data_IF_830743380955
#
_entry.id   IF_830743380955
#
_cell.length_a   1.000
_cell.length_b   1.000
_cell.length_c   1.000
_cell.angle_alpha   90.00
_cell.angle_beta   90.00
_cell.angle_gamma   90.00
#
_symmetry.space_group_name_H-M   'P 1'
#
loop_
_entity.id
_entity.type
_entity.pdbx_description
1 polymer ?
#
# COMPACT_ATOMS: atom_id res chain seq x y z
N UNK A 1 4.73 13.92 -19.26
CA UNK A 1 4.89 14.15 -18.11
C UNK A 1 3.66 15.29 -17.75
N UNK A 2 2.87 15.43 -17.09
CA UNK A 2 1.81 16.62 -16.98
C UNK A 2 2.58 17.93 -16.67
N UNK A 3 1.86 18.86 -17.23
CA UNK A 3 2.92 19.92 -16.91
C UNK A 3 2.43 20.62 -15.77
N UNK A 4 1.17 20.06 -14.66
CA UNK A 4 1.14 20.61 -13.32
C UNK A 4 1.63 19.86 -12.29
N UNK A 5 1.80 18.73 -13.04
CA UNK A 5 3.40 18.19 -11.74
C UNK A 5 4.88 18.01 -11.89
N UNK A 6 5.11 18.81 -13.23
CA UNK A 6 6.14 19.73 -13.29
C UNK A 6 6.31 20.64 -12.51
N UNK A 7 5.58 21.60 -12.41
CA UNK A 7 5.39 23.12 -11.47
C UNK A 7 4.93 22.89 -10.45
N UNK A 8 4.25 21.66 -9.68
CA UNK A 8 4.37 21.31 -8.29
C UNK A 8 6.19 20.77 -7.99
N UNK A 9 6.40 20.48 -8.58
CA UNK A 9 7.56 19.42 -8.00
C UNK A 9 8.99 20.99 -8.37
N UNK A 10 8.69 21.54 -9.62
CA UNK A 10 8.96 23.12 -9.27
C UNK A 10 9.26 24.05 -8.32
N UNK A 11 7.89 24.40 -8.00
CA UNK A 11 7.47 24.74 -6.84
C UNK A 11 8.20 24.44 -5.59
N UNK A 12 8.08 23.25 -5.33
CA UNK A 12 8.75 22.25 -4.16
C UNK A 12 10.29 21.83 -3.61
N UNK A 13 10.78 21.72 -5.19
CA UNK A 13 11.89 22.14 -4.78
C UNK A 13 12.85 23.68 -4.64
N UNK A 14 11.88 24.73 -4.72
CA UNK A 14 12.21 25.85 -4.14
C UNK A 14 12.25 26.00 -2.67
N UNK A 15 10.94 25.39 -1.98
CA UNK A 15 10.18 26.17 -1.00
C UNK A 15 10.82 25.29 0.68
N UNK A 16 11.36 23.23 -0.28
CA UNK A 16 11.61 22.58 0.24
C UNK A 16 13.25 22.69 1.10
N UNK A 17 13.69 22.14 2.19
CA UNK A 17 15.39 21.76 2.04
C UNK A 17 15.46 20.65 1.15
N UNK A 18 16.79 20.67 0.64
CA UNK A 18 17.03 18.90 -0.14
C UNK A 18 16.44 18.19 0.61
N UNK A 19 16.58 17.98 1.85
CA UNK A 19 16.62 16.62 2.18
C UNK A 19 15.01 15.84 1.94
N UNK A 20 14.41 16.90 2.71
CA UNK A 20 12.67 17.41 2.82
C UNK A 20 12.23 16.84 1.10
N UNK A 21 12.52 17.41 0.15
CA UNK A 21 12.20 17.94 -1.02
C UNK A 21 12.43 15.87 -1.93
N UNK A 22 14.02 15.32 -1.75
CA UNK A 22 14.33 14.15 -1.63
C UNK A 22 13.05 13.16 -1.24
N UNK A 23 12.81 12.99 0.27
CA UNK A 23 12.16 12.31 0.86
C UNK A 23 10.61 12.36 -0.04
N UNK A 24 10.23 13.75 -0.42
CA UNK A 24 9.05 14.15 -1.40
C UNK A 24 9.00 13.16 -2.85
N UNK A 25 9.63 13.54 -3.20
CA UNK A 25 9.71 12.70 -4.53
C UNK A 25 10.20 10.98 -4.42
N UNK A 26 10.57 10.68 -3.16
CA UNK A 26 10.92 8.85 -2.40
C UNK A 26 9.50 8.78 -2.32
N UNK A 27 8.45 9.54 -1.76
CA UNK A 27 7.01 8.97 -1.11
C UNK A 27 6.22 9.15 -2.50
N UNK A 28 6.40 9.98 -3.24
CA UNK A 28 5.60 10.47 -4.47
C UNK A 28 5.93 9.19 -5.63
N UNK A 29 7.07 8.70 -5.64
CA UNK A 29 7.34 7.29 -6.52
C UNK A 29 7.04 6.44 -5.84
N UNK A 30 7.00 5.96 -4.23
CA UNK A 30 6.70 4.82 -3.56
C UNK A 30 4.74 4.94 -3.55
N UNK A 31 4.39 6.12 -3.83
CA UNK A 31 2.68 6.11 -4.00
C UNK A 31 2.96 5.65 -5.29
N UNK A 32 3.21 5.98 -6.22
CA UNK A 32 3.02 5.60 -7.75
C UNK A 32 3.11 3.87 -7.89
N UNK A 33 4.20 3.51 -7.19
CA UNK A 33 4.57 2.31 -7.50
C UNK A 33 3.41 1.20 -6.59
N UNK A 34 2.88 1.68 -5.31
CA UNK A 34 1.88 0.98 -4.57
C UNK A 34 0.85 0.91 -5.35
N UNK A 35 -0.07 2.49 -6.15
CA UNK A 35 -0.90 2.58 -6.79
C UNK A 35 -0.91 1.73 -8.19
N UNK A 36 -0.02 1.00 -9.05
CA UNK A 36 0.25 0.37 -9.92
C UNK A 36 0.08 -1.53 -9.04
N UNK A 37 0.64 -1.79 -8.10
CA UNK A 37 0.07 -2.93 -7.57
C UNK A 37 -1.18 -3.34 -6.86
N UNK A 38 -1.98 -1.80 -6.64
CA UNK A 38 -3.32 -2.03 -6.39
C UNK A 38 -4.40 -1.49 -7.50
N UNK A 39 -3.77 -1.51 -8.74
CA UNK A 39 -4.82 -0.91 -9.55
C UNK A 39 -5.50 0.42 -8.89
N UNK A 40 -5.09 1.32 -8.29
CA UNK A 40 -5.15 2.74 -8.33
C UNK A 40 -4.96 3.91 -9.25
N UNK A 41 -5.32 4.90 -8.95
CA UNK A 41 -4.87 6.03 -10.30
C UNK A 41 -3.78 6.89 -9.64
N UNK A 42 -2.63 6.58 -11.00
CA UNK A 42 -1.00 7.23 -10.47
C UNK A 42 -1.31 8.01 -10.40
N UNK A 43 -2.10 9.31 -11.11
CA UNK A 43 -1.82 10.56 -10.95
C UNK A 43 -2.31 10.71 -9.58
N UNK A 44 -3.68 10.63 -9.15
CA UNK A 44 -3.95 11.10 -7.84
C UNK A 44 -3.31 10.58 -6.74
N UNK A 45 -2.10 9.15 -6.75
CA UNK A 45 -1.05 9.20 -6.17
C UNK A 45 0.00 9.75 -6.12
N UNK A 46 0.44 9.95 -7.15
CA UNK A 46 1.67 10.94 -7.79
C UNK A 46 0.87 12.36 -6.92
N UNK A 47 0.59 13.10 -6.98
CA UNK A 47 -0.64 14.31 -6.03
C UNK A 47 -0.09 14.41 -4.66
N UNK A 48 -0.99 13.30 -4.18
CA UNK A 48 -0.76 13.63 -2.86
C UNK A 48 0.72 13.06 -2.64
N UNK A 49 1.23 12.43 -2.74
CA UNK A 49 2.91 12.18 -2.37
C UNK A 49 4.39 12.90 -3.04
N UNK A 50 3.62 14.15 -3.88
CA UNK A 50 4.01 14.89 -3.54
C UNK A 50 4.02 16.38 -2.69
N UNK A 51 2.33 16.66 -2.36
CA UNK A 51 1.91 17.64 -1.48
C UNK A 51 1.76 17.06 -0.47
N UNK A 52 2.29 15.98 0.22
CA UNK A 52 1.97 15.31 1.34
C UNK A 52 2.23 16.46 2.83
N UNK A 53 3.89 16.61 2.28
CA UNK A 53 5.10 17.33 3.39
C UNK A 53 4.66 19.31 2.98
N UNK A 54 4.26 19.39 2.03
CA UNK A 54 4.16 21.19 1.34
C UNK A 54 4.69 21.99 2.37
N UNK A 55 3.96 21.84 3.88
CA UNK A 55 4.07 22.53 4.67
C UNK A 55 5.17 22.43 5.57
N UNK A 56 5.73 21.17 5.89
CA UNK A 56 7.18 20.69 6.17
C UNK A 56 8.17 21.71 6.66
N UNK A 57 8.06 22.91 5.64
CA UNK A 57 9.12 24.29 5.58
C UNK A 57 8.24 25.34 6.56
N UNK A 58 7.70 25.02 7.41
CA UNK A 58 7.45 25.96 8.66
C UNK A 58 7.82 25.22 9.73
N UNK A 59 8.08 26.20 10.73
CA UNK A 59 8.42 25.40 11.88
C UNK A 59 6.99 25.47 12.64
N UNK A 60 7.13 24.55 14.22
CA UNK A 60 5.99 24.66 14.39
C UNK A 60 4.95 26.08 15.07
N UNK A 61 5.98 27.27 15.34
CA UNK A 61 5.31 28.39 15.42
C UNK A 61 3.88 28.64 14.83
N UNK A 62 5.14 29.12 13.60
CA UNK A 62 4.21 29.80 12.09
C UNK A 62 3.17 28.54 11.73
N UNK A 63 3.38 27.23 12.17
CA UNK A 63 2.28 26.15 11.51
C UNK A 63 0.81 26.62 12.38
N UNK A 64 1.04 26.71 13.50
CA UNK A 64 -0.15 26.81 14.39
C UNK A 64 -0.50 28.52 14.01
N UNK A 65 0.22 29.29 14.10
CA UNK A 65 -0.37 30.62 13.58
C UNK A 65 -1.07 30.76 12.07
N UNK A 66 -0.83 29.97 11.62
CA UNK A 66 -1.33 29.77 10.19
C UNK A 66 -2.55 29.15 10.14
N UNK A 67 -2.58 27.96 10.60
CA UNK A 67 -3.96 27.08 10.78
C UNK A 67 -4.84 28.26 11.99
N UNK A 68 -4.51 28.84 12.73
CA UNK A 68 -5.71 29.71 13.47
C UNK A 68 -6.03 30.85 12.47
N UNK A 69 -5.28 31.45 11.59
CA UNK A 69 -5.79 32.61 11.03
C UNK A 69 -6.48 32.16 9.34
N UNK A 70 -6.59 30.77 9.31
CA UNK A 70 -7.68 29.96 8.03
C UNK A 70 -8.42 29.48 8.90
N UNK A 71 -8.89 28.99 9.92
CA UNK A 71 -9.63 28.92 10.68
C UNK A 71 -9.68 27.21 10.33
N UNK A 72 -8.09 27.15 10.63
CA UNK A 72 -8.05 25.38 10.07
C UNK A 72 -8.64 24.32 11.64
N UNK A 73 -9.27 23.48 11.78
CA UNK A 73 -9.84 22.64 13.38
C UNK A 73 -8.68 22.29 13.77
N UNK A 74 -7.96 22.31 15.41
CA UNK A 74 -6.66 21.33 15.58
C UNK A 74 -7.74 20.94 16.77
N UNK A 75 -7.10 19.80 17.02
CA UNK A 75 -7.27 18.28 18.13
C UNK A 75 -6.35 19.43 19.45
N UNK A 76 -6.61 18.76 20.39
CA UNK A 76 -6.03 18.37 21.91
C UNK A 76 -4.85 18.49 21.20
N UNK A 77 -4.68 16.75 20.57
CA UNK A 77 -3.26 16.39 20.39
C UNK A 77 -2.33 17.61 19.25
N UNK A 78 -3.01 17.71 18.43
CA UNK A 78 -2.17 18.74 17.35
C UNK A 78 -1.80 19.85 18.25
N UNK A 79 -2.69 20.42 19.48
CA UNK A 79 -1.98 21.97 19.97
C UNK A 79 -0.93 21.57 20.97
N UNK A 80 -0.99 20.25 21.46
CA UNK A 80 0.48 19.58 22.12
C UNK A 80 1.51 19.01 21.05
N UNK A 81 1.19 18.52 20.03
CA UNK A 81 2.60 18.24 19.22
C UNK A 81 1.95 19.64 17.80
N UNK A 82 2.16 20.77 17.93
CA UNK A 82 1.98 21.65 16.51
C UNK A 82 3.09 20.93 15.73
N UNK A 83 3.63 19.72 15.27
CA UNK A 83 4.32 19.26 14.06
C UNK A 83 3.48 18.37 13.61
N UNK A 84 2.32 17.95 13.73
CA UNK A 84 0.95 17.34 13.21
C UNK A 84 0.43 18.45 12.34
N UNK A 85 -0.20 19.32 12.36
CA UNK A 85 -0.16 20.19 11.79
C UNK A 85 -0.24 20.99 10.41
N UNK A 86 0.82 20.20 9.95
CA UNK A 86 1.26 19.95 8.43
C UNK A 86 0.80 19.56 8.04
N UNK A 87 0.15 18.23 7.96
CA UNK A 87 -0.99 17.71 7.13
C UNK A 87 -2.07 18.49 7.00
N UNK A 88 -2.66 18.65 7.82
CA UNK A 88 -4.20 19.81 7.94
C UNK A 88 -3.76 21.19 7.12
N UNK A 89 -2.52 21.91 7.31
CA UNK A 89 -1.91 22.82 6.35
C UNK A 89 -1.16 22.48 4.96
N UNK A 90 -0.90 21.23 4.71
CA UNK A 90 -0.64 20.96 3.84
C UNK A 90 -1.70 20.91 2.52
N UNK A 91 -2.74 20.14 3.34
CA UNK A 91 -3.92 19.75 2.56
C UNK A 91 -4.35 21.44 2.12
N UNK A 92 -4.68 22.12 2.85
CA UNK A 92 -5.18 23.83 2.77
C UNK A 92 -4.50 24.28 1.99
N UNK A 93 -2.87 24.09 1.73
CA UNK A 93 -2.00 24.52 0.19
C UNK A 93 -2.25 24.19 -0.66
N UNK A 94 -2.13 22.23 -0.61
CA UNK A 94 -2.63 21.47 -2.01
C UNK A 94 -3.91 22.48 -2.87
N UNK A 95 -5.47 22.92 -2.46
CA UNK A 95 -6.54 23.38 -2.48
C UNK A 95 -5.87 24.60 -2.95
N UNK A 96 -5.81 25.74 -1.94
CA UNK A 96 -5.16 26.86 -2.38
C UNK A 96 -4.05 27.82 -3.40
N UNK A 97 -3.13 27.11 -3.41
CA UNK A 97 -1.72 27.33 -3.67
C UNK A 97 -1.47 26.46 -4.95
N UNK A 98 -1.84 25.35 -5.18
CA UNK A 98 -1.43 24.14 -6.47
C UNK A 98 -3.20 23.75 -6.99
N UNK A 99 -4.07 24.39 -6.50
CA UNK A 99 -4.98 24.19 -7.56
C UNK A 99 -5.62 22.79 -7.52
N UNK A 100 -5.72 21.44 -6.01
CA UNK A 100 -6.16 20.49 -6.20
C UNK A 100 -7.70 20.46 -5.49
N UNK A 101 -8.66 20.38 -6.28
CA UNK A 101 -9.75 19.87 -6.12
C UNK A 101 -10.86 18.67 -5.74
N UNK A 102 -9.70 17.87 -5.65
CA UNK A 102 -10.42 16.20 -5.87
C UNK A 102 -10.27 16.56 -4.40
N UNK A 103 -11.17 16.15 -3.38
CA UNK A 103 -11.44 15.90 -1.88
C UNK A 103 -10.32 14.39 -1.82
N UNK A 104 -10.31 13.69 -2.07
CA UNK A 104 -9.91 12.51 -2.11
C UNK A 104 -8.25 12.74 -1.82
N UNK A 105 -7.81 13.52 -2.64
CA UNK A 105 -6.30 13.87 -2.35
C UNK A 105 -6.23 15.02 -1.12
N UNK A 106 -6.95 15.89 -1.14
CA UNK A 106 -6.99 16.45 0.01
C UNK A 106 -7.15 15.81 1.38
N UNK A 107 -7.95 15.05 1.71
CA UNK A 107 -8.84 14.08 2.42
C UNK A 107 -7.02 13.00 2.98
N UNK A 108 -6.67 12.72 1.70
CA UNK A 108 -5.15 11.69 1.52
C UNK A 108 -4.01 13.15 2.02
N UNK A 109 -3.79 13.53 2.01
CA UNK A 109 -3.16 15.04 2.61
C UNK A 109 -3.25 15.04 3.79
N UNK A 110 -4.37 15.12 4.62
CA UNK A 110 -4.91 15.88 6.15
C UNK A 110 -4.59 14.60 6.71
N UNK A 111 -4.67 13.12 6.52
CA UNK A 111 -4.51 11.75 7.62
C UNK A 111 -3.44 11.11 7.73
N UNK A 112 -2.33 11.56 6.42
CA UNK A 112 -0.90 10.75 6.12
C UNK A 112 -0.21 10.84 7.37
N UNK A 113 -0.53 11.30 8.35
CA UNK A 113 0.20 11.54 9.91
C UNK A 113 -0.57 10.76 10.53
N UNK A 114 -1.82 11.07 10.80
CA UNK A 114 -2.51 9.99 12.25
C UNK A 114 -3.20 8.93 11.65
N UNK A 115 -3.80 8.81 10.51
CA UNK A 115 -4.49 8.41 9.54
C UNK A 115 -5.98 8.68 9.81
N UNK A 116 -7.19 8.07 9.74
CA UNK A 116 -8.47 8.35 9.95
C UNK A 116 -9.20 7.01 9.93
N UNK A 117 -10.41 6.45 10.61
CA UNK A 117 -11.74 5.84 10.60
C UNK A 117 -11.62 5.64 9.19
N UNK A 118 -12.10 4.80 8.73
CA UNK A 118 -12.79 4.57 7.05
C UNK A 118 -11.82 5.19 5.96
N UNK A 119 -10.33 4.46 6.34
CA UNK A 119 -9.04 4.95 4.95
C UNK A 119 -9.73 4.30 3.87
N UNK A 120 -10.06 5.24 2.75
CA UNK A 120 -9.46 4.97 1.64
C UNK A 120 -8.81 4.35 0.83
N UNK A 121 -8.32 3.99 -0.28
CA UNK A 121 -6.94 3.24 -1.08
C UNK A 121 -6.25 4.45 -1.21
N UNK A 122 -6.54 5.28 -1.62
CA UNK A 122 -5.80 6.76 -2.09
C UNK A 122 -4.81 6.64 -0.07
N UNK A 123 -5.60 6.62 0.90
CA UNK A 123 -4.96 7.55 2.67
C UNK A 123 -4.19 6.54 2.64
N UNK A 124 -4.41 5.06 2.56
CA UNK A 124 -3.49 3.72 2.60
C UNK A 124 -2.43 3.93 2.03
N UNK A 125 -2.05 4.08 0.61
CA UNK A 125 -1.09 4.35 -0.45
C UNK A 125 -0.31 5.13 0.72
N UNK A 126 -0.92 6.43 0.95
CA UNK A 126 -0.11 7.54 0.83
C UNK A 126 0.80 7.18 2.08
N UNK A 127 -0.26 6.76 3.37
CA UNK A 127 0.28 7.33 4.77
C UNK A 127 1.21 5.79 5.06
N UNK A 128 1.30 4.78 4.07
CA UNK A 128 2.05 3.57 3.61
C UNK A 128 3.57 3.97 3.41
N UNK A 129 3.00 4.93 1.88
CA UNK A 129 4.17 5.65 1.13
C UNK A 129 5.21 6.00 1.79
N UNK A 130 5.00 7.12 2.76
CA UNK A 130 5.87 7.82 3.54
C UNK A 130 6.66 7.26 4.74
N UNK A 131 5.75 5.81 5.21
CA UNK A 131 7.18 5.28 6.26
C UNK A 131 7.70 4.42 5.31
N UNK A 132 7.66 3.85 4.16
CA UNK A 132 8.21 2.83 3.71
C UNK A 132 9.69 3.61 2.77
N UNK A 133 9.13 4.59 2.32
CA UNK A 133 9.78 5.11 1.46
C UNK A 133 11.55 4.95 0.94
N UNK A 134 11.97 4.49 -0.06
CA UNK A 134 13.70 4.85 -0.10
C UNK A 134 14.63 4.88 0.54
N UNK A 135 13.97 6.55 1.11
CA UNK A 135 15.45 7.20 1.53
C UNK A 135 15.25 7.11 3.52
N UNK A 136 14.00 6.58 4.20
CA UNK A 136 13.78 5.83 5.13
C UNK A 136 14.71 4.72 5.25
N UNK A 137 15.63 5.19 6.63
CA UNK A 137 16.34 4.10 6.72
C UNK A 137 16.67 3.82 8.72
N UNK A 138 15.83 4.47 9.38
CA UNK A 138 15.89 4.18 10.87
C UNK A 138 15.10 3.66 11.89
N UNK A 139 14.14 2.89 11.29
CA UNK A 139 13.23 1.53 11.56
C UNK A 139 13.83 0.21 11.55
N UNK A 140 14.24 -0.40 12.07
CA UNK A 140 14.62 -1.99 11.77
C UNK A 140 13.88 -2.76 10.95
N UNK A 141 12.23 -2.35 11.47
CA UNK A 141 10.96 -2.96 10.64
C UNK A 141 11.07 -2.92 9.08
N UNK A 142 11.56 -1.42 8.83
CA UNK A 142 11.43 -1.04 7.39
C UNK A 142 11.56 -2.29 6.54
N UNK A 143 12.53 -3.31 6.04
CA UNK A 143 12.65 -4.29 5.23
C UNK A 143 11.47 -5.53 4.85
N UNK A 144 11.11 -5.46 6.22
CA UNK A 144 9.40 -5.95 5.96
C UNK A 144 8.72 -5.18 5.82
N UNK A 145 8.60 -4.19 6.25
CA UNK A 145 7.11 -3.59 5.92
C UNK A 145 7.11 -2.81 4.53
N UNK A 146 8.23 -2.64 3.77
CA UNK A 146 8.24 -2.40 2.58
C UNK A 146 8.21 -3.56 1.46
N UNK A 147 8.59 -4.97 1.66
CA UNK A 147 8.00 -6.52 1.83
C UNK A 147 6.63 -6.47 1.96
N UNK A 148 5.80 -6.28 3.11
CA UNK A 148 4.65 -6.36 3.22
C UNK A 148 3.48 -5.43 2.66
N UNK A 149 3.91 -4.29 2.50
CA UNK A 149 3.11 -3.14 1.68
C UNK A 149 2.57 -3.74 -0.16
N UNK A 150 3.47 -4.43 -0.82
CA UNK A 150 3.35 -5.16 -1.82
C UNK A 150 2.62 -6.34 -1.60
N UNK A 151 2.42 -6.32 -0.96
CA UNK A 151 1.64 -8.33 -0.57
C UNK A 151 0.07 -7.57 -0.39
N UNK A 152 -0.19 -7.20 1.18
CA UNK A 152 -1.23 -6.88 1.57
C UNK A 152 -1.04 -5.23 2.55
N UNK A 153 -1.95 -4.35 1.80
CA UNK A 153 -1.74 -2.44 1.99
C UNK A 153 -2.40 -2.43 3.33
N UNK A 154 -3.64 -3.32 3.76
CA UNK A 154 -4.59 -3.16 4.87
C UNK A 154 -3.27 -3.75 5.65
N UNK A 155 -3.29 -4.70 6.19
CA UNK A 155 -2.06 -5.08 7.17
C UNK A 155 -0.35 -4.72 7.42
N UNK A 156 -0.16 -3.70 6.21
CA UNK A 156 1.15 -3.37 6.23
C UNK A 156 0.99 -2.02 6.57
N UNK A 157 -0.55 -0.95 6.34
CA UNK A 157 -1.04 -0.05 7.45
C UNK A 157 -1.09 -0.28 8.81
N UNK A 158 -1.62 -1.13 9.39
CA UNK A 158 -2.13 -1.62 10.41
C UNK A 158 -0.54 -1.70 11.12
N UNK A 159 0.38 -3.07 10.56
CA UNK A 159 1.75 -2.39 11.62
C UNK A 159 2.29 -1.53 11.70
N UNK A 160 2.19 -0.48 10.55
CA UNK A 160 2.67 0.83 10.95
C UNK A 160 2.15 1.26 11.70
N UNK A 161 0.90 1.83 11.64
CA UNK A 161 0.23 2.08 13.02
C UNK A 161 0.22 1.46 14.38
N UNK A 162 0.37 0.33 14.43
CA UNK A 162 0.63 -0.74 15.64
C UNK A 162 2.27 -0.20 16.54
N UNK A 163 3.38 -0.27 14.85
CA UNK A 163 4.67 0.08 15.35
C UNK A 163 5.23 1.74 15.81
N UNK A 164 4.20 2.95 15.36
CA UNK A 164 4.08 3.91 15.91
C UNK A 164 3.76 4.10 17.35
N UNK A 165 2.44 3.42 17.12
CA UNK A 165 1.78 3.74 18.74
C UNK A 165 2.73 3.27 20.05
N UNK A 166 3.00 1.91 19.38
CA UNK A 166 4.05 1.80 20.11
C UNK A 166 6.06 2.64 20.66
N UNK A 167 5.95 2.85 19.64
CA UNK A 167 7.51 4.02 19.48
C UNK A 167 6.67 5.46 20.32
N UNK A 168 5.56 6.08 20.41
CA UNK A 168 5.17 6.82 20.98
C UNK A 168 4.82 7.03 22.52
N UNK A 169 4.27 5.41 23.17
CA UNK A 169 4.09 5.09 24.41
C UNK A 169 5.77 4.91 25.06
N UNK A 170 6.46 4.71 24.05
CA UNK A 170 7.84 3.95 24.92
C UNK A 170 8.59 5.68 24.92
N UNK A 171 8.24 6.32 24.23
CA UNK A 171 8.79 7.95 24.21
C UNK A 171 8.60 9.45 24.99
N UNK A 172 7.07 8.96 25.29
CA UNK A 172 6.14 9.71 26.26
C UNK A 172 5.93 10.57 25.61
N UNK A 173 6.16 10.23 24.28
CA UNK A 173 5.40 11.33 23.31
C UNK A 173 3.81 11.39 23.36
N UNK A 174 3.31 12.58 23.12
CA UNK A 174 1.61 12.55 23.33
C UNK A 174 1.10 12.08 21.86
N UNK A 175 0.01 11.33 22.50
CA UNK A 175 -0.78 10.24 21.05
C UNK A 175 -1.94 11.07 20.89
N UNK A 176 -2.06 11.39 19.27
CA UNK A 176 -3.92 12.17 18.83
C UNK A 176 -4.56 11.01 18.67
N UNK A 177 -5.57 11.26 19.57
CA UNK A 177 -6.55 10.49 20.10
C UNK A 177 -7.03 9.77 17.94
N UNK A 178 -7.09 10.34 17.51
CA UNK A 178 -7.23 10.18 15.93
C UNK A 178 -6.12 8.93 15.49
N UNK A 179 -5.35 8.76 15.94
CA UNK A 179 -4.10 7.74 15.72
C UNK A 179 -4.39 6.58 16.15
N UNK A 180 -5.38 6.46 17.33
CA UNK A 180 -5.43 5.42 17.90
C UNK A 180 -6.89 5.03 16.93
N UNK A 181 -7.64 5.67 17.21
CA UNK A 181 -9.09 4.76 16.46
C UNK A 181 -8.79 5.11 14.97
N UNK A 182 -7.92 5.03 14.32
CA UNK A 182 -7.31 4.86 13.30
C UNK A 182 -6.77 3.56 12.93
N UNK A 183 -6.11 3.30 13.81
CA UNK A 183 -5.37 2.03 15.03
C UNK A 183 -6.45 1.36 14.78
N UNK A 184 -7.29 1.00 15.57
CA UNK A 184 -8.24 0.28 16.03
C UNK A 184 -9.27 0.03 15.21
N UNK A 185 -9.35 0.80 14.14
CA UNK A 185 -10.46 0.96 12.67
C UNK A 185 -9.82 -0.36 11.63
N UNK A 186 -8.58 0.47 11.42
CA UNK A 186 -7.27 -0.91 10.64
C UNK A 186 -7.37 -2.35 11.10
N UNK A 187 -7.14 -2.18 12.23
CA UNK A 187 -7.43 -3.95 13.06
C UNK A 187 -8.86 -4.45 12.77
N UNK A 188 -10.35 -3.80 12.71
CA UNK A 188 -11.27 -4.49 12.30
C UNK A 188 -11.31 -5.10 10.58
N UNK A 189 -11.14 -3.72 10.06
CA UNK A 189 -10.73 -4.29 8.35
C UNK A 189 -10.42 -5.53 8.18
N UNK A 190 -8.75 -5.37 8.89
CA UNK A 190 -8.19 -6.49 8.53
C UNK A 190 -8.44 -8.16 9.17
N UNK A 191 -9.11 -7.79 10.49
CA UNK A 191 -9.69 -9.14 11.15
C UNK A 191 -10.88 -9.61 9.95
N UNK A 192 -11.45 -8.38 9.56
CA UNK A 192 -12.98 -8.64 8.66
C UNK A 192 -12.44 -9.61 7.37
N UNK A 193 -11.31 -9.14 6.78
CA UNK A 193 -10.59 -9.70 5.89
C UNK A 193 -10.40 -11.01 5.81
N UNK A 194 -9.65 -11.50 7.17
CA UNK A 194 -8.82 -12.78 7.48
C UNK A 194 -9.89 -13.53 8.04
N UNK A 195 -11.13 -13.22 8.21
CA UNK A 195 -12.10 -14.21 8.41
C UNK A 195 -12.90 -14.61 7.47
N UNK A 196 -12.82 -13.51 6.15
CA UNK A 196 -13.56 -13.52 5.24
C UNK A 196 -12.76 -14.39 4.42
N UNK A 197 -11.42 -14.61 3.93
CA UNK A 197 -10.94 -15.71 3.54
C UNK A 197 -10.68 -16.89 3.91
N UNK A 198 -11.10 -17.08 5.47
CA UNK A 198 -10.60 -18.40 6.19
C UNK A 198 -12.19 -19.00 5.60
N UNK A 199 -13.69 -18.43 5.49
CA UNK A 199 -14.85 -18.69 5.36
C UNK A 199 -14.80 -19.37 3.57
N UNK A 200 -14.20 -18.60 3.00
CA UNK A 200 -13.74 -18.76 2.00
C UNK A 200 -13.08 -19.65 1.29
N UNK A 201 -11.85 -20.42 2.25
CA UNK A 201 -11.14 -21.19 1.98
C UNK A 201 -11.99 -22.49 2.54
N UNK A 202 -12.52 -22.42 3.48
CA UNK A 202 -13.40 -23.98 4.07
C UNK A 202 -14.17 -24.04 3.05
N UNK A 203 -15.70 -23.10 2.51
CA UNK A 203 -16.17 -23.41 1.60
C UNK A 203 -15.36 -24.05 0.06
N UNK A 204 -14.03 -23.60 -0.15
CA UNK A 204 -13.58 -24.14 -1.18
C UNK A 204 -13.27 -26.26 -0.76
N UNK A 205 -13.03 -25.84 0.30
CA UNK A 205 -12.68 -27.62 1.02
C UNK A 205 -13.85 -28.27 0.49
N UNK A 206 -14.43 -27.57 1.24
CA UNK A 206 -16.14 -28.66 1.26
C UNK A 206 -16.93 -29.11 -0.16
N UNK A 207 -16.21 -28.48 -0.84
CA UNK A 207 -17.14 -28.48 -2.54
C UNK A 207 -16.45 -29.35 -2.98
N UNK A 208 -14.48 -29.57 -2.84
CA UNK A 208 -14.06 -30.58 -3.71
C UNK A 208 -13.85 -31.94 -2.49
N UNK A 209 -14.28 -31.90 -1.40
CA UNK A 209 -14.61 -33.13 -0.76
C UNK A 209 -15.72 -34.27 -1.50
N UNK A 210 -17.11 -32.59 -1.30
CA UNK A 210 -18.50 -33.47 -2.41
C UNK A 210 -17.97 -33.87 -4.05
N UNK A 211 -17.35 -33.46 -4.69
CA UNK A 211 -17.29 -33.91 -5.86
C UNK A 211 -16.25 -35.15 -5.77
N UNK A 212 -15.40 -35.64 -4.91
CA UNK A 212 -14.88 -36.56 -5.26
C UNK A 212 -15.58 -37.43 -4.13
N UNK A 213 -16.64 -37.20 -3.70
CA UNK A 213 -17.31 -38.39 -3.66
C UNK A 213 -18.56 -38.71 -4.23
N UNK A 214 -19.03 -37.67 -5.24
CA UNK A 214 -20.23 -38.36 -6.58
C UNK A 214 -19.63 -38.97 -7.54
N UNK A 215 -17.69 -39.01 -7.36
CA UNK A 215 -17.56 -40.12 -8.21
C UNK A 215 -17.12 -40.99 -8.26
N UNK A 216 -17.25 -41.80 -6.93
CA UNK A 216 -16.84 -43.05 -6.53
C UNK A 216 -18.53 -43.83 -6.67
N UNK A 217 -19.55 -42.98 -6.51
CA UNK A 217 -21.45 -44.01 -6.93
C UNK A 217 -20.97 -44.66 -7.95
N UNK A 218 -20.33 -44.47 -9.00
CA UNK A 218 -20.71 -44.37 -10.32
C UNK A 218 -20.14 -45.67 -10.69
N UNK A 219 -19.37 -46.26 -10.60
CA UNK A 219 -18.31 -47.55 -10.54
C UNK A 219 -19.10 -48.93 -10.30
N UNK A 220 -20.06 -49.16 -11.21
CA UNK A 220 -21.26 -50.45 -10.88
C UNK A 220 -20.05 -51.66 -11.94
N UNK A 221 -19.73 -52.95 -11.93
CA UNK A 221 -18.57 -53.20 -12.33
C UNK A 221 -19.45 -54.71 -13.53
N UNK A 222 -19.77 -53.73 -14.67
CA UNK A 222 -20.23 -55.11 -16.24
C UNK A 222 -19.32 -55.89 -16.52
N UNK A 223 -19.39 -57.34 -16.11
CA UNK A 223 -18.64 -58.36 -16.34
C UNK A 223 -19.45 -58.79 -18.02
N UNK A 224 -18.20 -58.79 -19.11
CA UNK A 224 -18.29 -59.69 -19.60
C UNK A 224 -17.38 -60.24 -20.59
N UNK A 225 -17.13 -61.37 -20.70
CA UNK A 225 -16.10 -61.96 -21.05
C UNK A 225 -15.85 -62.27 -23.31
N UNK A 226 -14.78 -61.77 -23.27
CA UNK A 226 -14.31 -62.69 -24.64
C UNK A 226 -13.19 -62.01 -24.98
N UNK A 227 -12.16 -63.13 -25.40
CA UNK A 227 -11.10 -64.21 -25.87
C UNK A 227 -10.88 -63.65 -27.17
N UNK A 228 -9.70 -63.29 -27.22
CA UNK A 228 -8.83 -63.93 -28.65
C UNK A 228 -8.42 -63.06 -29.53
N UNK A 229 -7.25 -62.31 -30.22
CA UNK A 229 -6.25 -62.98 -30.26
C UNK A 229 -4.67 -62.34 -30.43
N UNK A 230 -3.64 -62.96 -30.39
CA UNK A 230 -2.41 -62.56 -30.44
C UNK A 230 -2.00 -61.80 -32.01
N UNK A 231 -1.47 -60.63 -32.37
CA UNK A 231 -0.42 -60.70 -33.28
C UNK A 231 0.82 -59.77 -32.89
N UNK A 232 1.85 -60.82 -33.24
CA UNK A 232 3.51 -60.12 -32.82
C UNK A 232 3.77 -59.80 -34.42
N UNK A 233 4.15 -58.31 -34.03
CA UNK A 233 5.37 -57.69 -35.19
C UNK A 233 5.79 -56.18 -34.42
N UNK A 234 7.23 -56.80 -33.89
CA UNK A 234 8.49 -55.91 -34.46
C UNK A 234 8.92 -54.99 -35.07
N UNK A 235 9.27 -54.29 -34.59
CA UNK A 235 10.46 -53.03 -35.71
C UNK A 235 10.45 -51.63 -35.43
N UNK A 236 11.87 -52.03 -34.59
CA UNK A 236 13.00 -50.91 -35.23
C UNK A 236 12.87 -49.25 -34.31
N UNK A 237 14.01 -49.07 -33.80
CA UNK A 237 14.95 -48.10 -33.71
C UNK A 237 15.27 -46.94 -34.82
N UNK A 238 15.15 -45.96 -34.27
CA UNK A 238 16.13 -44.92 -34.55
C UNK A 238 16.59 -43.48 -33.96
N UNK A 239 17.61 -43.65 -33.40
CA UNK A 239 18.45 -42.64 -33.04
C UNK A 239 18.78 -41.68 -34.56
N UNK A 240 18.21 -40.29 -33.60
CA UNK A 240 19.14 -39.50 -34.56
C UNK A 240 19.64 -37.96 -33.90
N UNK A 241 21.06 -38.11 -33.24
CA UNK A 241 21.98 -36.80 -32.97
C UNK A 241 21.86 -35.56 -34.11
N UNK A 242 21.89 -34.90 -33.86
CA UNK A 242 22.73 -33.32 -33.74
C UNK A 242 23.05 -32.53 -33.14
N UNK A 243 23.84 -32.13 -32.13
CA UNK A 243 24.61 -30.75 -32.76
C UNK A 243 24.25 -29.78 -33.01
N UNK A 244 24.83 -29.10 -32.14
CA UNK A 244 25.69 -27.95 -31.05
C UNK A 244 26.44 -27.20 -32.77
N UNK A 245 25.39 -25.85 -32.07
CA UNK A 245 26.57 -24.39 -32.89
C UNK A 245 26.44 -23.70 -31.62
N UNK A 246 27.84 -23.19 -31.05
CA UNK A 246 28.47 -21.93 -30.46
C UNK A 246 28.37 -21.15 -31.19
N UNK A 247 28.17 -19.56 -31.12
CA UNK A 247 28.83 -18.47 -31.53
C UNK A 247 27.65 -17.36 -30.86
N UNK A 248 28.71 -16.84 -29.94
CA UNK A 248 30.23 -15.46 -30.01
C UNK A 248 29.87 -14.60 -30.78
N UNK A 249 29.57 -13.47 -29.61
CA UNK A 249 30.33 -11.85 -30.37
C UNK A 249 28.89 -11.37 -31.02
N UNK A 250 28.51 -10.01 -30.16
CA UNK A 250 29.18 -8.33 -29.71
C UNK A 250 28.59 -8.28 -28.87
#
# INVERSE_FOLDING_TARGET
MNTQILEIRKSLKKKLDPFRFEHTLGVAYTCQALAMRYEYDLHKAEIAGLLHDCAKRFDNETMLLKCQKREIPMSDGELRDPSLLHAKLGAWYAREKYGIDDQEILTAIECHTTGKTDMTMLDKILYVADYIEPGRYKAAELPQMRKLAFIDLDLACLSIMESILKYLESTNCPIDMTTVEACEDMRRVVEAKRAAEQAAAQTAVSLDSNISSSEMDTATPNKEVNKVESVKRNGKNRRSRIRGEKRRRH
#
